data_IF_917293612974
#
_entry.id   IF_917293612974
#
_cell.length_a   1.000
_cell.length_b   1.000
_cell.length_c   1.000
_cell.angle_alpha   90.00
_cell.angle_beta   90.00
_cell.angle_gamma   90.00
#
_symmetry.space_group_name_H-M   'P 1'
#
loop_
_entity.id
_entity.type
_entity.pdbx_description
1 polymer ?
#
# COMPACT_ATOMS: atom_id res chain seq x y z
N UNK A 1 -71.40 37.53 -14.43
CA UNK A 1 -70.83 36.77 -14.89
C UNK A 1 -71.86 35.42 -13.77
N UNK A 2 -72.11 34.38 -14.59
CA UNK A 2 -73.05 33.38 -13.76
C UNK A 2 -72.36 32.36 -13.14
N UNK A 3 -73.25 30.84 -12.85
CA UNK A 3 -73.48 30.86 -11.36
C UNK A 3 -72.98 29.35 -10.93
N UNK A 4 -72.96 29.07 -9.98
CA UNK A 4 -73.70 27.56 -9.22
C UNK A 4 -72.70 26.64 -8.51
N UNK A 5 -72.61 27.06 -7.35
CA UNK A 5 -72.81 25.28 -6.62
C UNK A 5 -72.81 24.05 -7.15
N UNK A 6 -72.14 22.78 -6.30
CA UNK A 6 -72.66 21.65 -5.88
C UNK A 6 -71.32 20.82 -5.95
N UNK A 7 -71.03 20.13 -4.84
CA UNK A 7 -70.33 18.84 -4.44
C UNK A 7 -70.02 17.36 -5.37
N UNK A 8 -69.17 16.98 -4.78
CA UNK A 8 -68.50 15.79 -4.19
C UNK A 8 -67.37 15.53 -3.30
N UNK A 9 -67.89 14.06 -3.04
CA UNK A 9 -66.46 13.45 -2.05
C UNK A 9 -65.46 12.55 -2.75
N UNK A 10 -64.45 11.76 -1.90
CA UNK A 10 -63.45 11.83 -2.15
C UNK A 10 -63.20 9.85 -2.53
N UNK A 11 -61.71 10.08 -2.99
CA UNK A 11 -60.86 8.38 -3.00
C UNK A 11 -59.40 8.50 -3.51
N UNK A 12 -59.02 7.62 -3.06
CA UNK A 12 -58.27 6.51 -2.26
C UNK A 12 -56.95 6.31 -2.11
N UNK A 13 -56.28 6.22 -0.54
CA UNK A 13 -55.51 5.13 -0.54
C UNK A 13 -54.36 5.62 -0.02
N UNK A 14 -54.36 6.39 1.02
CA UNK A 14 -53.26 6.71 2.31
C UNK A 14 -52.99 5.33 3.07
N UNK A 15 -51.98 4.94 2.37
CA UNK A 15 -51.27 3.22 3.53
C UNK A 15 -50.09 4.18 4.36
N UNK A 16 -50.29 4.54 5.47
CA UNK A 16 -48.97 4.55 6.49
C UNK A 16 -48.75 3.07 6.98
N UNK A 17 -47.22 2.77 6.45
CA UNK A 17 -46.57 1.50 6.78
C UNK A 17 -46.34 2.03 8.06
N UNK A 18 -46.97 1.23 9.61
CA UNK A 18 -46.30 1.21 10.35
C UNK A 18 -45.15 0.31 10.59
N UNK A 19 -44.51 0.88 11.52
CA UNK A 19 -42.76 -0.15 11.49
C UNK A 19 -43.92 -1.20 12.41
N UNK A 20 -42.96 -2.53 12.01
CA UNK A 20 -43.63 -4.17 13.00
C UNK A 20 -43.00 -3.81 13.88
N UNK A 21 -43.88 -4.22 14.87
CA UNK A 21 -43.36 -5.14 16.70
C UNK A 21 -42.90 -6.04 16.40
N UNK A 22 -42.33 -6.85 17.55
CA UNK A 22 -41.96 -8.20 17.29
C UNK A 22 -42.19 -9.33 17.76
N UNK A 23 -43.19 -9.64 16.93
CA UNK A 23 -43.48 -11.38 17.61
C UNK A 23 -43.61 -12.06 16.00
N UNK A 24 -43.02 -12.72 15.39
CA UNK A 24 -43.28 -13.95 15.07
C UNK A 24 -42.22 -13.98 13.94
N UNK A 25 -42.11 -16.16 13.90
CA UNK A 25 -40.45 -16.24 13.63
C UNK A 25 -41.02 -16.96 12.14
N UNK A 26 -39.95 -15.90 11.28
CA UNK A 26 -39.68 -16.93 9.84
C UNK A 26 -38.82 -17.26 9.04
N UNK A 27 -38.09 -18.46 9.26
CA UNK A 27 -37.32 -18.88 8.29
C UNK A 27 -36.09 -18.00 7.37
N UNK A 28 -34.91 -18.24 8.10
CA UNK A 28 -33.49 -17.66 7.45
C UNK A 28 -33.26 -19.12 7.16
N UNK A 29 -32.96 -19.60 5.94
CA UNK A 29 -32.06 -20.22 5.55
C UNK A 29 -31.07 -19.37 4.49
N UNK A 30 -29.74 -20.16 4.33
CA UNK A 30 -29.09 -20.76 5.15
C UNK A 30 -27.31 -19.97 5.13
N UNK A 31 -27.04 -20.06 6.27
CA UNK A 31 -25.87 -19.59 6.91
C UNK A 31 -24.60 -20.40 5.93
N UNK A 32 -23.92 -19.65 4.68
CA UNK A 32 -23.32 -20.46 3.90
C UNK A 32 -21.87 -20.80 5.07
N UNK A 33 -21.69 -21.84 5.22
CA UNK A 33 -20.30 -22.67 6.01
C UNK A 33 -19.25 -22.01 5.40
N UNK A 34 -18.47 -21.30 5.77
CA UNK A 34 -17.24 -21.09 5.15
C UNK A 34 -16.55 -22.07 5.53
N UNK A 35 -16.53 -23.00 5.54
CA UNK A 35 -15.60 -24.33 5.65
C UNK A 35 -13.93 -24.27 5.44
N UNK A 36 -13.84 -24.34 6.16
CA UNK A 36 -11.97 -24.76 5.98
C UNK A 36 -11.60 -25.42 5.29
N UNK A 37 -11.48 -25.11 3.89
CA UNK A 37 -10.84 -26.49 2.55
C UNK A 37 -9.36 -26.14 3.34
N UNK A 38 -8.99 -27.20 4.13
CA UNK A 38 -7.28 -27.61 3.89
C UNK A 38 -6.78 -28.42 2.64
N UNK A 39 -6.05 -27.26 2.06
CA UNK A 39 -5.56 -27.37 0.83
C UNK A 39 -4.25 -28.68 1.10
N UNK A 40 -5.02 -30.01 0.50
CA UNK A 40 -3.61 -30.82 0.93
C UNK A 40 -2.83 -30.72 -0.33
N UNK A 41 -1.79 -31.57 -0.26
CA UNK A 41 -0.52 -30.94 -1.10
C UNK A 41 -0.64 -31.79 -2.75
N UNK A 42 -1.45 -31.83 -3.22
CA UNK A 42 -1.80 -32.39 -4.70
C UNK A 42 -2.54 -31.93 -5.35
N UNK A 43 -2.69 -30.48 -5.65
CA UNK A 43 -3.45 -30.18 -6.41
C UNK A 43 -2.90 -29.20 -7.77
N UNK A 44 -3.03 -29.48 -9.07
CA UNK A 44 -2.53 -28.68 -10.22
C UNK A 44 -2.72 -27.33 -11.11
N UNK A 45 -3.85 -26.99 -9.59
CA UNK A 45 -4.71 -25.52 -9.89
C UNK A 45 -4.00 -24.29 -9.56
N UNK A 46 -2.97 -23.79 -9.80
CA UNK A 46 -1.97 -22.75 -9.59
C UNK A 46 -1.51 -22.61 -10.84
N UNK A 47 -1.46 -23.45 -11.58
CA UNK A 47 -0.91 -22.91 -13.28
C UNK A 47 -1.99 -22.16 -14.36
N UNK A 48 -3.32 -21.95 -13.53
CA UNK A 48 -4.41 -21.52 -14.49
C UNK A 48 -4.74 -19.54 -13.93
N UNK A 49 -4.38 -19.49 -12.74
CA UNK A 49 -4.31 -18.50 -12.16
C UNK A 49 -3.24 -17.34 -12.55
N UNK A 50 -2.30 -17.71 -12.96
CA UNK A 50 -1.02 -16.70 -12.84
C UNK A 50 -1.36 -16.45 -15.11
N UNK A 51 -2.00 -17.15 -15.34
CA UNK A 51 -1.77 -17.06 -17.01
C UNK A 51 -3.36 -15.63 -17.13
N UNK A 52 -4.10 -15.08 -16.46
CA UNK A 52 -4.80 -14.41 -16.86
C UNK A 52 -4.85 -12.98 -16.78
N UNK A 53 -3.26 -12.39 -16.21
CA UNK A 53 -2.65 -11.24 -15.85
C UNK A 53 -1.77 -10.82 -17.58
N UNK A 54 -1.90 -11.83 -18.33
CA UNK A 54 -0.95 -11.69 -19.90
C UNK A 54 -2.12 -10.78 -20.58
N UNK A 55 -2.88 -9.99 -20.62
CA UNK A 55 -3.63 -9.23 -21.34
C UNK A 55 -4.01 -7.27 -21.32
N UNK A 56 -2.93 -7.04 -20.71
CA UNK A 56 -2.72 -5.66 -21.20
C UNK A 56 -1.69 -5.00 -21.83
N UNK A 57 -2.01 -4.46 -23.08
CA UNK A 57 -1.00 -3.65 -24.32
C UNK A 57 -0.57 -2.29 -22.93
N UNK A 58 0.43 -2.67 -22.75
CA UNK A 58 1.39 -0.97 -22.14
C UNK A 58 2.33 -0.70 -21.36
N UNK A 59 2.58 -1.57 -20.41
CA UNK A 59 3.48 -1.76 -19.26
C UNK A 59 4.19 -2.44 -18.96
N UNK A 60 4.98 -3.32 -20.17
CA UNK A 60 5.91 -4.61 -20.01
C UNK A 60 7.69 -4.31 -20.30
N UNK A 61 7.81 -3.05 -20.37
CA UNK A 61 9.54 -3.28 -20.33
C UNK A 61 10.33 -3.03 -19.27
N UNK A 62 9.78 -2.48 -18.09
CA UNK A 62 11.19 -2.41 -16.92
C UNK A 62 10.47 -3.23 -15.58
N UNK A 63 9.18 -3.82 -15.55
CA UNK A 63 9.02 -4.50 -14.63
C UNK A 63 9.18 -6.07 -14.37
N UNK A 64 9.70 -6.58 -15.48
CA UNK A 64 9.62 -7.99 -15.51
C UNK A 64 11.49 -8.10 -15.08
N UNK A 65 12.33 -7.57 -15.02
CA UNK A 65 13.71 -8.09 -14.71
C UNK A 65 14.03 -7.82 -13.47
N UNK A 66 13.71 -6.25 -12.78
CA UNK A 66 13.90 -6.29 -11.46
C UNK A 66 12.67 -7.09 -10.20
N UNK A 67 11.52 -7.65 -10.77
CA UNK A 67 10.47 -8.39 -9.98
C UNK A 67 11.04 -9.72 -10.12
N UNK A 68 11.51 -10.36 -11.48
CA UNK A 68 12.20 -11.92 -11.17
C UNK A 68 13.66 -12.40 -10.56
N UNK A 69 14.28 -11.50 -11.01
CA UNK A 69 15.81 -11.51 -10.44
C UNK A 69 15.80 -11.27 -8.82
N UNK A 70 15.04 -10.42 -8.72
CA UNK A 70 15.15 -9.91 -6.67
C UNK A 70 14.19 -11.20 -6.42
N UNK A 71 13.09 -11.33 -6.84
CA UNK A 71 12.50 -12.65 -6.42
C UNK A 71 13.46 -13.93 -5.95
N UNK A 72 13.99 -14.13 -6.91
CA UNK A 72 15.03 -15.34 -6.92
C UNK A 72 16.21 -15.32 -5.83
N UNK A 73 16.70 -14.03 -5.54
CA UNK A 73 18.11 -13.71 -4.64
C UNK A 73 17.03 -13.67 -3.14
N UNK A 74 16.48 -12.80 -3.23
CA UNK A 74 15.95 -12.52 -2.33
C UNK A 74 15.00 -14.47 -1.41
N UNK A 75 14.58 -14.92 -2.27
CA UNK A 75 14.10 -16.04 -1.73
C UNK A 75 15.58 -17.16 -1.49
N UNK A 76 16.52 -17.39 -1.79
CA UNK A 76 17.65 -17.61 -1.25
C UNK A 76 18.38 -16.90 -0.05
N UNK A 77 17.87 -15.58 0.34
CA UNK A 77 18.37 -15.13 1.54
C UNK A 77 17.18 -15.28 2.92
N UNK A 78 16.06 -15.24 2.02
CA UNK A 78 14.54 -14.89 3.05
C UNK A 78 14.00 -16.73 3.74
N UNK A 79 14.28 -17.51 2.40
CA UNK A 79 13.84 -18.71 3.15
C UNK A 79 14.77 -19.02 4.28
N UNK A 80 16.14 -18.98 4.63
CA UNK A 80 17.18 -19.40 5.54
C UNK A 80 16.31 -18.45 6.85
N UNK A 81 16.31 -17.65 6.82
CA UNK A 81 16.04 -16.73 7.40
C UNK A 81 14.39 -16.96 8.27
N UNK A 82 13.53 -16.98 7.05
CA UNK A 82 12.02 -17.53 7.34
C UNK A 82 12.49 -18.77 8.80
N UNK A 83 13.23 -19.61 8.09
CA UNK A 83 13.18 -20.76 8.71
C UNK A 83 13.55 -20.58 10.41
N UNK A 84 14.57 -19.64 9.82
CA UNK A 84 15.53 -19.25 11.62
C UNK A 84 14.38 -19.10 12.42
N UNK A 85 13.54 -17.70 11.91
CA UNK A 85 12.51 -17.29 12.71
C UNK A 85 11.77 -17.89 13.31
N UNK A 86 11.24 -18.78 12.06
CA UNK A 86 10.32 -19.94 12.38
C UNK A 86 10.41 -21.23 13.91
N UNK A 87 11.76 -21.44 13.51
CA UNK A 87 12.42 -21.91 14.85
C UNK A 87 12.27 -21.69 16.09
N UNK A 88 12.45 -20.05 16.03
CA UNK A 88 12.24 -19.14 17.33
C UNK A 88 10.65 -18.43 17.51
N UNK A 89 9.55 -19.19 16.69
CA UNK A 89 8.40 -19.04 17.17
C UNK A 89 7.98 -17.42 17.03
N UNK A 90 8.92 -16.53 16.80
CA UNK A 90 8.18 -15.35 16.48
C UNK A 90 6.83 -14.80 15.33
N UNK A 91 6.33 -13.97 16.62
CA UNK A 91 4.99 -13.50 15.79
C UNK A 91 5.10 -12.56 14.42
N UNK A 92 4.24 -12.51 13.64
CA UNK A 92 4.62 -11.56 12.56
C UNK A 92 4.53 -10.54 12.73
N UNK A 93 3.34 -9.83 13.61
CA UNK A 93 3.24 -8.41 14.00
C UNK A 93 5.02 -7.93 14.86
N UNK A 94 5.76 -8.98 16.01
CA UNK A 94 6.62 -8.86 16.15
C UNK A 94 7.81 -8.11 15.37
N UNK A 95 7.81 -8.58 14.31
CA UNK A 95 8.71 -8.16 13.15
C UNK A 95 8.52 -6.89 12.64
N UNK A 96 7.06 -6.58 12.26
CA UNK A 96 6.74 -5.58 11.65
C UNK A 96 6.72 -4.49 12.47
N UNK A 97 6.97 -4.38 14.33
CA UNK A 97 7.58 -3.74 15.71
C UNK A 97 8.62 -3.27 15.17
N UNK A 98 9.23 -4.78 15.44
CA UNK A 98 10.92 -4.73 15.14
C UNK A 98 11.74 -3.55 13.62
N UNK A 99 10.90 -4.18 12.86
CA UNK A 99 11.54 -3.42 11.38
C UNK A 99 10.80 -1.65 11.77
N UNK A 100 9.93 -1.28 12.59
CA UNK A 100 9.94 0.05 12.39
C UNK A 100 11.08 0.85 13.58
N UNK A 101 11.07 0.18 15.16
CA UNK A 101 12.16 0.65 15.59
C UNK A 101 13.69 0.34 14.89
N UNK A 102 13.84 -0.42 14.09
CA UNK A 102 15.19 -0.20 12.91
C UNK A 102 14.90 1.10 12.29
N UNK A 103 14.13 1.06 11.57
CA UNK A 103 13.68 2.69 11.06
C UNK A 103 13.74 3.34 11.87
N UNK A 104 13.51 3.63 13.03
CA UNK A 104 13.99 4.71 13.64
C UNK A 104 15.68 4.72 14.03
N UNK A 105 15.69 3.77 14.68
CA UNK A 105 17.28 3.78 14.63
C UNK A 105 18.05 4.38 13.26
N UNK A 106 17.68 3.81 11.62
CA UNK A 106 18.35 4.29 10.70
C UNK A 106 18.49 5.54 10.62
N UNK A 107 16.95 6.17 10.52
CA UNK A 107 16.28 7.70 10.73
C UNK A 107 17.92 8.22 11.72
N UNK A 108 17.72 8.12 13.05
CA UNK A 108 18.83 8.73 13.60
C UNK A 108 20.26 8.66 13.20
N UNK A 109 20.67 7.04 12.57
CA UNK A 109 22.04 7.33 12.08
C UNK A 109 22.62 8.24 10.67
N UNK A 110 21.36 8.68 10.39
CA UNK A 110 21.44 9.47 9.26
C UNK A 110 21.59 10.95 9.37
N UNK A 111 20.40 11.19 10.60
CA UNK A 111 20.59 12.37 11.19
C UNK A 111 21.78 12.67 12.07
N UNK A 112 22.76 11.83 12.78
CA UNK A 112 23.61 11.75 12.53
C UNK A 112 25.10 12.08 11.96
N UNK A 113 24.74 12.16 10.39
CA UNK A 113 25.99 11.82 9.71
C UNK A 113 26.11 11.00 9.03
N UNK A 114 26.14 9.97 9.26
CA UNK A 114 26.45 8.53 9.15
C UNK A 114 25.54 8.09 7.75
N UNK A 115 25.65 8.51 6.62
CA UNK A 115 24.71 8.92 5.79
C UNK A 115 24.63 7.32 4.63
N UNK A 116 26.01 7.45 4.88
CA UNK A 116 25.90 5.96 3.52
C UNK A 116 25.72 4.78 4.74
N UNK A 117 25.79 4.62 5.66
CA UNK A 117 25.72 3.38 6.94
C UNK A 117 24.44 3.84 6.75
N UNK A 118 23.54 4.54 6.86
CA UNK A 118 21.66 5.03 7.19
C UNK A 118 21.53 4.25 5.79
N UNK A 119 21.79 4.68 4.74
CA UNK A 119 21.53 4.19 3.41
C UNK A 119 21.13 2.82 3.19
N UNK A 120 22.49 1.95 3.61
CA UNK A 120 22.47 0.38 3.99
C UNK A 120 21.54 0.06 4.42
N UNK A 121 21.75 0.37 5.96
CA UNK A 121 20.59 0.06 6.97
C UNK A 121 18.96 0.32 6.81
N UNK A 122 18.77 1.56 5.75
CA UNK A 122 17.91 1.75 4.96
C UNK A 122 17.27 0.45 4.42
N UNK A 123 18.09 0.22 3.37
CA UNK A 123 17.42 -0.86 2.35
C UNK A 123 17.47 -2.29 2.84
N UNK A 124 18.76 -2.91 4.18
CA UNK A 124 17.91 -3.75 4.80
C UNK A 124 16.96 -3.76 5.42
N UNK A 125 16.89 -2.93 6.27
CA UNK A 125 15.10 -2.69 7.19
C UNK A 125 14.16 -2.99 6.00
N UNK A 126 14.12 -1.90 5.08
CA UNK A 126 12.83 -2.23 4.32
C UNK A 126 13.17 -3.72 3.14
N UNK A 127 14.11 -4.17 3.50
CA UNK A 127 13.61 -5.53 2.97
C UNK A 127 13.07 -6.45 4.20
N UNK A 128 13.60 -6.47 5.37
CA UNK A 128 12.99 -7.19 5.99
C UNK A 128 10.81 -7.43 6.34
N UNK A 129 10.72 -6.05 5.73
CA UNK A 129 8.87 -5.93 5.68
C UNK A 129 8.59 -6.73 4.45
N UNK A 130 9.59 -7.47 3.95
CA UNK A 130 9.06 -8.69 2.77
C UNK A 130 9.02 -9.98 3.63
N UNK A 131 9.33 -10.32 4.75
CA UNK A 131 9.57 -11.42 5.28
C UNK A 131 8.32 -11.65 6.20
N UNK A 132 8.11 -10.49 6.71
CA UNK A 132 7.02 -10.57 7.97
C UNK A 132 5.62 -11.16 7.17
N UNK A 133 5.55 -10.79 5.73
CA UNK A 133 4.26 -11.22 4.83
C UNK A 133 4.46 -12.20 4.62
N UNK A 134 6.00 -13.30 4.00
CA UNK A 134 6.51 -14.32 3.72
C UNK A 134 5.82 -15.62 5.01
N UNK A 135 6.50 -14.68 6.22
CA UNK A 135 6.47 -15.26 7.30
C UNK A 135 4.94 -16.00 7.31
N UNK A 136 4.49 -14.49 7.70
CA UNK A 136 2.43 -14.60 8.17
C UNK A 136 1.48 -15.86 6.98
N UNK A 137 2.08 -16.07 5.32
CA UNK A 137 1.93 -17.21 4.77
C UNK A 137 1.81 -18.17 4.90
N UNK A 138 3.39 -18.37 5.52
CA UNK A 138 3.72 -20.07 5.54
C UNK A 138 2.98 -20.28 7.11
N UNK A 139 3.12 -19.28 7.96
CA UNK A 139 2.74 -19.66 9.22
C UNK A 139 0.60 -19.77 8.50
N UNK A 140 0.25 -19.54 8.22
CA UNK A 140 -1.20 -19.43 8.19
C UNK A 140 -1.93 -18.42 9.13
N UNK A 141 -0.91 -17.13 9.19
CA UNK A 141 -1.69 -16.35 10.29
C UNK A 141 -1.85 -14.89 9.67
N UNK A 142 -2.31 -15.45 8.73
CA UNK A 142 -2.30 -13.91 7.60
C UNK A 142 -3.88 -13.59 8.45
N UNK A 143 -4.02 -12.06 8.90
CA UNK A 143 -4.78 -11.37 9.18
C UNK A 143 -5.08 -9.75 9.09
N UNK A 144 -6.15 -9.84 8.91
CA UNK A 144 -6.77 -7.90 8.38
C UNK A 144 -6.23 -7.23 9.31
N UNK A 145 -5.69 -7.43 10.65
CA UNK A 145 -4.68 -6.52 11.61
C UNK A 145 -3.48 -6.74 11.08
N UNK A 146 -2.51 -7.97 10.54
CA UNK A 146 -1.36 -7.42 10.32
C UNK A 146 -1.01 -6.86 8.60
N UNK A 147 -2.32 -7.12 8.04
CA UNK A 147 -1.99 -6.21 6.89
C UNK A 147 -2.47 -4.38 6.78
N UNK A 148 -2.96 -4.32 8.04
CA UNK A 148 -3.19 -2.90 7.89
C UNK A 148 -1.83 -2.15 8.49
N UNK A 149 -1.29 -3.42 9.65
CA UNK A 149 -0.06 -2.50 10.20
C UNK A 149 1.07 -2.99 9.29
N UNK A 150 1.63 -3.47 9.00
CA UNK A 150 2.69 -3.72 7.90
C UNK A 150 2.55 -2.44 7.20
N UNK A 151 1.30 -2.07 5.98
CA UNK A 151 1.24 -1.17 5.57
C UNK A 151 1.24 -0.02 6.04
N UNK A 152 1.01 0.36 7.81
CA UNK A 152 0.89 1.56 8.36
C UNK A 152 2.31 1.82 8.41
N UNK A 153 3.61 0.67 9.16
CA UNK A 153 4.57 0.89 9.36
C UNK A 153 5.63 0.93 8.35
N UNK A 154 4.89 0.49 6.86
CA UNK A 154 5.75 0.87 5.71
C UNK A 154 5.70 2.62 5.16
N UNK A 155 4.79 2.77 5.63
CA UNK A 155 4.61 4.04 5.66
C UNK A 155 5.88 5.43 6.87
N UNK A 156 5.25 5.01 7.65
CA UNK A 156 6.01 5.12 9.10
C UNK A 156 7.60 5.21 8.64
N UNK A 157 8.07 4.00 8.21
CA UNK A 157 9.50 4.16 8.57
C UNK A 157 9.99 4.75 6.99
N UNK A 158 9.41 4.65 6.09
CA UNK A 158 9.50 6.14 4.88
C UNK A 158 9.68 7.37 5.46
N UNK A 159 8.56 7.99 6.08
CA UNK A 159 8.66 9.00 6.62
C UNK A 159 10.08 8.90 8.22
N UNK A 160 10.09 8.72 8.58
CA UNK A 160 11.13 8.25 9.86
C UNK A 160 12.64 9.02 8.69
N UNK A 161 12.81 7.86 7.81
CA UNK A 161 14.01 7.92 7.18
C UNK A 161 14.38 9.47 6.61
N UNK A 162 13.30 9.64 5.85
CA UNK A 162 12.74 11.07 5.33
C UNK A 162 13.18 12.52 6.20
N UNK A 163 12.76 12.17 7.17
CA UNK A 163 12.52 12.76 8.21
C UNK A 163 14.35 13.18 8.98
N UNK A 164 14.98 12.02 9.16
CA UNK A 164 16.19 11.94 9.60
C UNK A 164 17.05 12.64 8.39
N UNK A 165 16.68 12.50 7.28
CA UNK A 165 17.49 13.27 5.99
C UNK A 165 17.65 14.71 6.25
N UNK A 166 15.77 15.10 6.82
CA UNK A 166 15.83 16.69 6.77
C UNK A 166 16.44 17.57 7.98
N UNK A 167 16.44 16.40 9.12
CA UNK A 167 17.43 16.90 10.02
C UNK A 167 19.07 17.12 10.17
N UNK A 168 19.31 15.61 9.20
CA UNK A 168 20.67 16.10 8.76
C UNK A 168 21.20 17.23 7.89
N UNK A 169 20.12 17.34 6.72
CA UNK A 169 20.33 18.58 6.29
C UNK A 169 20.17 19.83 7.32
N UNK A 170 19.06 19.99 8.18
CA UNK A 170 19.64 21.12 8.89
C UNK A 170 20.13 21.50 9.50
N UNK A 171 21.07 20.74 10.41
CA UNK A 171 22.61 20.53 10.98
C UNK A 171 23.89 20.84 9.78
N UNK A 172 23.52 20.92 8.72
CA UNK A 172 24.51 21.71 7.96
C UNK A 172 25.54 20.56 7.88
N UNK A 173 24.87 19.45 7.50
CA UNK A 173 24.84 18.15 6.27
C UNK A 173 25.59 18.52 4.87
N UNK A 174 27.05 17.62 4.53
CA UNK A 174 27.36 18.15 3.32
C UNK A 174 26.49 18.60 2.25
N UNK A 175 26.08 19.13 1.41
CA UNK A 175 24.79 19.61 0.33
C UNK A 175 25.44 19.96 -0.90
N UNK A 176 24.91 19.44 -1.82
CA UNK A 176 24.56 20.13 -3.03
C UNK A 176 24.07 20.87 -3.89
N UNK A 177 22.72 21.22 -2.98
CA UNK A 177 21.89 21.19 -3.28
C UNK A 177 21.52 22.90 -2.70
N UNK A 178 21.37 24.03 -2.61
CA UNK A 178 20.98 24.92 -1.77
C UNK A 178 19.80 24.85 -0.53
N UNK A 179 20.29 25.30 0.79
CA UNK A 179 19.20 24.99 2.09
C UNK A 179 18.10 24.78 1.56
N UNK A 180 17.83 26.30 0.43
CA UNK A 180 16.86 26.84 0.92
C UNK A 180 16.06 26.02 -0.47
N UNK A 181 16.52 25.19 -1.45
CA UNK A 181 15.75 24.24 -1.91
C UNK A 181 15.24 22.78 -1.43
N UNK A 182 16.78 22.63 -0.77
CA UNK A 182 16.53 20.67 -0.23
C UNK A 182 15.63 20.51 1.18
N UNK A 183 15.04 21.86 1.48
CA UNK A 183 13.98 21.44 3.07
C UNK A 183 13.22 21.29 2.66
N UNK A 184 12.49 22.62 1.30
CA UNK A 184 10.58 22.34 1.49
C UNK A 184 10.54 20.86 0.10
N UNK A 185 11.85 20.63 -0.71
CA UNK A 185 12.07 19.96 -1.46
C UNK A 185 11.57 18.13 -0.49
N UNK A 186 12.63 18.14 0.54
CA UNK A 186 12.64 17.13 1.18
C UNK A 186 11.11 16.82 1.99
N UNK A 187 10.60 17.95 2.46
CA UNK A 187 8.68 17.74 2.54
C UNK A 187 8.16 17.40 1.61
N UNK A 188 8.07 18.22 0.67
CA UNK A 188 7.61 17.93 -0.68
C UNK A 188 7.41 16.05 -1.00
N UNK A 189 8.62 15.48 -1.14
CA UNK A 189 8.88 14.23 -1.16
C UNK A 189 7.89 13.34 0.21
N UNK A 190 8.14 14.07 1.29
CA UNK A 190 7.19 13.34 2.47
C UNK A 190 5.87 13.35 2.44
N UNK A 191 4.78 14.35 1.85
CA UNK A 191 3.96 14.94 2.06
C UNK A 191 3.39 13.88 0.59
N UNK A 192 4.40 13.74 -0.94
CA UNK A 192 3.90 12.98 -2.14
C UNK A 192 4.14 11.67 -1.87
N UNK A 193 4.94 10.94 -1.48
CA UNK A 193 5.21 9.98 -0.70
C UNK A 193 3.82 9.07 0.21
N UNK A 194 3.06 9.91 0.94
CA UNK A 194 1.63 9.43 1.52
C UNK A 194 0.66 9.68 0.80
N UNK A 195 0.61 10.73 0.13
CA UNK A 195 -0.53 10.76 -1.20
C UNK A 195 -0.58 9.50 -2.31
N UNK A 196 0.67 9.59 -2.37
CA UNK A 196 0.74 8.36 -3.58
C UNK A 196 -0.03 7.20 -2.43
N UNK A 197 0.45 6.76 -1.61
CA UNK A 197 -0.28 5.29 -1.01
C UNK A 197 -1.58 5.84 -0.23
N UNK A 198 -1.89 7.02 0.25
CA UNK A 198 -3.05 6.99 -0.06
C UNK A 198 -4.41 7.00 -1.09
N UNK A 199 -3.88 7.62 -2.22
CA UNK A 199 -4.24 6.94 -3.57
C UNK A 199 -4.71 5.99 -3.88
N UNK A 200 -3.85 4.84 -3.36
CA UNK A 200 -3.99 3.33 -3.51
C UNK A 200 -4.98 2.81 -2.68
N UNK A 201 -4.73 3.27 -1.33
CA UNK A 201 -5.61 2.82 -0.21
C UNK A 201 -6.91 2.72 -0.41
N UNK A 202 -7.31 4.19 -1.27
CA UNK A 202 -8.62 4.95 -1.40
C UNK A 202 -9.26 4.04 -2.33
N UNK A 203 -8.62 3.94 -3.48
CA UNK A 203 -9.13 3.23 -4.79
C UNK A 203 -9.24 1.76 -4.75
N UNK A 204 -8.62 0.93 -3.83
CA UNK A 204 -8.66 -0.23 -2.95
C UNK A 204 -10.07 -0.43 -2.47
N UNK A 205 -10.25 0.99 -1.47
CA UNK A 205 -11.67 0.74 -0.54
C UNK A 205 -12.84 1.29 -1.50
N UNK A 206 -12.57 1.68 -3.01
CA UNK A 206 -13.98 1.42 -3.34
C UNK A 206 -13.91 0.40 -4.20
N UNK A 207 -13.03 -0.56 -4.59
CA UNK A 207 -13.48 -1.65 -4.71
C UNK A 207 -12.97 -1.64 -6.67
N UNK A 208 -12.05 -0.61 -6.68
CA UNK A 208 -10.76 -0.55 -7.67
C UNK A 208 -9.76 -0.67 -7.77
N UNK A 209 -8.86 -1.78 -8.67
CA UNK A 209 -7.88 -1.87 -8.61
C UNK A 209 -6.32 -0.90 -8.69
N UNK A 210 -5.80 -0.80 -7.36
CA UNK A 210 -5.08 0.23 -7.29
C UNK A 210 -3.37 -0.34 -8.38
N UNK A 211 -3.50 -0.88 -9.08
CA UNK A 211 -2.58 -1.28 -9.95
C UNK A 211 -1.56 0.06 -10.91
N UNK A 212 -2.07 1.32 -11.00
CA UNK A 212 -1.88 2.22 -11.92
C UNK A 212 -0.62 2.79 -10.67
N UNK A 213 0.76 3.25 -12.11
CA UNK A 213 1.58 4.15 -11.17
C UNK A 213 3.00 3.70 -11.87
N UNK A 214 4.11 4.84 -12.54
CA UNK A 214 5.11 4.40 -12.86
C UNK A 214 6.26 3.84 -11.38
N UNK A 215 6.05 5.32 -10.39
CA UNK A 215 7.11 4.89 -9.57
C UNK A 215 6.71 4.00 -8.16
N UNK A 216 6.61 2.49 -8.24
CA UNK A 216 6.10 1.95 -7.19
C UNK A 216 7.14 1.96 -5.82
N UNK A 217 6.93 1.11 -4.72
CA UNK A 217 7.84 1.22 -3.03
C UNK A 217 8.87 0.64 -3.36
N UNK A 218 9.12 -0.16 -4.25
CA UNK A 218 10.43 -1.02 -4.28
C UNK A 218 11.44 0.08 -4.97
N UNK A 219 11.38 0.42 -5.94
CA UNK A 219 11.84 1.54 -6.29
C UNK A 219 12.21 2.84 -6.01
N UNK A 220 11.39 3.40 -4.99
CA UNK A 220 11.55 4.22 -3.96
C UNK A 220 12.50 4.14 -2.93
N UNK A 221 12.45 3.00 -2.44
CA UNK A 221 13.65 2.35 -1.54
C UNK A 221 15.09 2.32 -1.98
N UNK A 222 15.25 1.87 -3.36
CA UNK A 222 16.36 1.90 -4.01
C UNK A 222 16.83 3.04 -4.49
N UNK A 223 16.27 3.83 -4.37
CA UNK A 223 16.34 5.42 -5.26
C UNK A 223 17.00 6.03 -3.83
N UNK A 224 16.18 6.19 -3.04
CA UNK A 224 16.47 6.84 -1.59
C UNK A 224 17.67 6.21 -1.36
N UNK A 225 17.78 4.91 -0.77
CA UNK A 225 18.76 4.17 -0.27
C UNK A 225 20.26 4.25 -1.28
N UNK A 226 20.46 4.43 -2.49
CA UNK A 226 21.24 4.50 -3.50
C UNK A 226 21.37 5.95 -3.41
N UNK A 227 20.75 7.25 -3.48
CA UNK A 227 21.25 8.33 -3.09
C UNK A 227 22.22 8.09 -1.62
N UNK A 228 21.50 8.20 -1.28
CA UNK A 228 22.18 8.11 1.12
C UNK A 228 23.83 7.36 0.60
N UNK A 229 23.59 5.99 0.14
CA UNK A 229 24.72 5.71 -0.22
C UNK A 229 25.57 6.55 -0.65
N UNK A 230 25.49 7.03 -2.08
CA UNK A 230 26.22 7.41 -2.90
C UNK A 230 26.72 9.29 -2.42
N UNK A 231 25.68 9.63 -1.18
CA UNK A 231 25.85 11.08 -0.37
C UNK A 231 25.23 12.09 -1.52
N UNK A 232 24.37 11.74 -2.27
CA UNK A 232 23.78 12.46 -3.63
C UNK A 232 22.49 12.60 -3.16
N UNK A 233 21.45 12.41 -1.98
CA UNK A 233 20.42 12.13 -1.69
C UNK A 233 19.52 13.43 -2.17
N UNK A 234 20.19 14.13 -1.69
CA UNK A 234 19.26 15.71 -2.11
C UNK A 234 18.95 15.84 -3.34
N UNK A 235 19.89 15.62 -4.47
CA UNK A 235 20.02 15.60 -5.70
C UNK A 235 18.67 14.35 -6.35
N UNK A 236 18.67 13.43 -5.68
CA UNK A 236 18.00 12.41 -5.87
C UNK A 236 16.33 12.72 -5.52
N UNK A 237 16.06 13.51 -4.52
CA UNK A 237 15.09 13.83 -4.11
C UNK A 237 14.04 14.48 -5.46
N UNK A 238 14.81 15.07 -6.06
CA UNK A 238 14.22 16.13 -7.52
C UNK A 238 13.47 15.10 -8.55
N UNK A 239 14.12 14.04 -9.00
CA UNK A 239 13.68 12.90 -9.75
C UNK A 239 12.69 12.13 -9.24
N UNK A 240 12.92 11.60 -7.71
CA UNK A 240 12.01 11.32 -7.05
C UNK A 240 10.91 11.85 -6.81
N UNK A 241 10.81 13.01 -6.31
CA UNK A 241 9.24 14.25 -6.29
C UNK A 241 8.44 14.45 -7.60
N UNK A 242 9.48 14.49 -8.62
CA UNK A 242 8.52 14.69 -9.98
C UNK A 242 7.71 13.10 -10.12
N UNK A 243 8.54 12.03 -10.24
CA UNK A 243 7.87 10.10 -10.29
C UNK A 243 6.74 10.11 -9.60
N UNK A 244 6.66 10.96 -8.17
CA UNK A 244 5.94 10.25 -6.90
C UNK A 244 4.67 11.79 -7.52
N UNK A 245 4.95 12.98 -7.95
CA UNK A 245 3.81 13.52 -8.84
C UNK A 245 3.18 13.07 -9.91
N UNK A 246 3.64 12.39 -10.76
CA UNK A 246 3.43 12.22 -11.58
C UNK A 246 2.67 10.64 -11.62
N UNK A 247 2.70 9.31 -10.64
CA UNK A 247 2.39 8.80 -10.19
C UNK A 247 0.72 8.84 -9.48
N UNK A 248 0.71 10.14 -8.73
CA UNK A 248 -0.36 10.70 -8.47
C UNK A 248 -1.47 10.70 -9.66
N UNK A 249 -1.13 11.66 -10.31
CA UNK A 249 -1.96 12.03 -11.87
C UNK A 249 -2.08 10.14 -12.60
N UNK A 250 -1.09 9.64 -12.44
CA UNK A 250 -1.25 8.45 -13.22
C UNK A 250 -2.56 7.74 -12.35
N UNK A 251 -2.37 7.39 -11.23
CA UNK A 251 -3.49 6.53 -10.43
C UNK A 251 -4.80 7.35 -10.28
N UNK A 252 -4.68 8.77 -9.95
CA UNK A 252 -6.05 9.37 -10.47
C UNK A 252 -7.01 9.20 -11.72
N UNK A 253 -6.14 9.54 -12.78
CA UNK A 253 -7.10 9.51 -14.04
C UNK A 253 -7.07 7.70 -14.20
N UNK A 254 -6.18 6.94 -13.63
CA UNK A 254 -6.84 5.49 -13.57
C UNK A 254 -8.06 5.56 -13.71
N UNK A 255 -8.64 5.74 -12.07
CA UNK A 255 -9.34 5.59 -11.11
C UNK A 255 -10.69 6.62 -11.91
N UNK A 256 -10.51 7.37 -12.12
CA UNK A 256 -11.33 8.50 -13.59
C UNK A 256 -12.04 7.33 -14.17
N UNK A 257 -11.10 6.45 -15.33
CA UNK A 257 -11.39 6.13 -16.29
C UNK A 257 -12.06 4.89 -15.74
N UNK A 258 -12.17 4.24 -14.80
CA UNK A 258 -12.58 3.47 -14.49
C UNK A 258 -13.89 3.54 -13.80
N UNK A 259 -14.64 4.68 -13.22
CA UNK A 259 -15.28 4.97 -12.97
C UNK A 259 -16.04 5.55 -14.34
N UNK A 260 -15.61 5.91 -15.54
CA UNK A 260 -16.65 6.08 -16.32
C UNK A 260 -16.80 5.43 -17.14
N UNK A 261 -16.05 3.71 -17.15
CA UNK A 261 -16.54 2.83 -17.74
C UNK A 261 -17.83 1.98 -17.12
N UNK A 262 -17.57 2.22 -15.66
CA UNK A 262 -18.64 1.59 -15.38
C UNK A 262 -20.49 2.04 -15.68
N UNK A 263 -20.48 3.60 -15.52
CA UNK A 263 -21.37 4.66 -16.20
C UNK A 263 -22.10 4.68 -17.45
N UNK A 264 -20.79 3.61 -18.15
CA UNK A 264 -21.43 3.08 -19.89
C UNK A 264 -22.02 1.84 -19.99
N UNK A 265 -21.82 0.73 -18.90
CA UNK A 265 -22.92 -0.52 -19.07
C UNK A 265 -24.05 -0.59 -17.98
N UNK A 266 -24.17 0.33 -17.51
CA UNK A 266 -25.41 0.70 -17.07
C UNK A 266 -26.47 1.60 -17.92
#
# INVERSE_FOLDING_TARGET
>A
MEPSSILREPRPGTLIRQAPDPATPHNHAPEHAFRAHVYGPDCPALFGYCQNVARFPGTRLCTTVIETWGRSLLAHVELPVVRFLLWLRVTPNLISWTGLWLAVATACLIAAGWIRWGGLAYILVSGLDSLDGLLARKTGRVTRYGACLDSTFDRLSEICVLLGLLIHLQLGGPMRLPLSWSIPLTAAVIGTSVVVSYVKARAEGLEIPGKAGWLQRSERIVLLGAGLMLNVADVVLIPMCLALLVTIGQRLHYVARHDRGLSRDE
#
